data_IF_635286646495
#
_entry.id   IF_635286646495
#
_cell.length_a   1.000
_cell.length_b   1.000
_cell.length_c   1.000
_cell.angle_alpha   90.00
_cell.angle_beta   90.00
_cell.angle_gamma   90.00
#
_symmetry.space_group_name_H-M   'P 1'
#
loop_
_entity.id
_entity.type
_entity.pdbx_description
1 polymer ?
#
# COMPACT_ATOMS: atom_id res chain seq x y z
N UNK A 1 -15.00 -13.70 25.01
CA UNK A 1 -15.16 -12.66 24.55
C UNK A 1 -14.38 -12.26 23.05
N UNK A 2 -15.39 -11.99 22.68
CA UNK A 2 -14.75 -12.29 20.98
C UNK A 2 -14.55 -11.04 20.87
N UNK A 3 -12.97 -10.85 21.09
CA UNK A 3 -12.82 -9.15 20.70
C UNK A 3 -11.77 -9.68 19.37
N UNK A 4 -11.49 -7.97 18.40
CA UNK A 4 -10.31 -8.19 17.39
C UNK A 4 -9.43 -8.00 18.05
N UNK A 5 -8.15 -8.28 17.33
CA UNK A 5 -7.02 -8.16 17.51
C UNK A 5 -6.01 -7.65 16.64
N UNK A 6 -5.08 -6.89 16.57
CA UNK A 6 -4.03 -6.48 15.44
C UNK A 6 -2.58 -7.84 15.89
N UNK A 7 -2.77 -8.72 14.78
CA UNK A 7 -1.52 -9.72 15.67
C UNK A 7 -0.02 -8.67 15.57
N UNK A 8 0.71 -9.10 15.94
CA UNK A 8 2.23 -8.85 16.34
C UNK A 8 2.75 -9.05 14.80
N UNK A 9 3.82 -8.00 14.78
CA UNK A 9 4.60 -7.82 12.99
C UNK A 9 5.22 -9.39 12.69
N UNK A 10 5.49 -10.17 14.18
CA UNK A 10 6.71 -11.22 13.76
C UNK A 10 5.62 -12.67 13.59
N UNK A 11 4.24 -12.39 14.10
CA UNK A 11 3.52 -13.78 13.85
C UNK A 11 3.90 -14.01 12.18
N UNK A 12 3.24 -15.16 11.94
CA UNK A 12 2.97 -15.71 10.46
C UNK A 12 2.04 -14.43 9.56
N UNK A 13 2.93 -14.20 8.87
CA UNK A 13 1.99 -13.51 7.70
C UNK A 13 1.18 -14.80 6.34
N UNK A 14 0.31 -14.49 5.89
CA UNK A 14 -0.24 -14.65 4.89
C UNK A 14 0.37 -14.21 3.12
N UNK A 15 0.56 -12.88 3.83
CA UNK A 15 1.00 -12.12 2.59
C UNK A 15 1.24 -10.55 2.99
N UNK A 16 2.42 -9.93 2.49
CA UNK A 16 2.82 -8.46 2.66
C UNK A 16 2.72 -7.88 1.47
N UNK A 17 1.91 -6.68 1.64
CA UNK A 17 1.01 -5.73 0.74
C UNK A 17 2.18 -4.33 1.12
N UNK A 18 2.05 -3.63 -0.69
CA UNK A 18 3.10 -2.26 -0.77
C UNK A 18 2.21 -1.83 -1.39
N UNK A 19 3.12 -0.08 -2.02
CA UNK A 19 1.95 0.56 -3.06
C UNK A 19 3.57 1.31 -3.63
N UNK A 20 3.00 1.11 -4.65
CA UNK A 20 4.21 1.30 -6.00
C UNK A 20 3.93 3.12 -5.63
N UNK A 21 5.44 3.29 -5.57
CA UNK A 21 5.69 5.11 -6.33
C UNK A 21 5.48 5.87 -7.07
N UNK A 22 4.04 6.55 -7.09
CA UNK A 22 3.73 7.39 -8.29
C UNK A 22 3.04 8.93 -7.87
N UNK A 23 3.28 9.21 -6.99
CA UNK A 23 3.58 10.43 -6.63
C UNK A 23 4.02 11.12 -5.08
N UNK A 24 3.49 12.09 -4.60
CA UNK A 24 4.14 12.52 -3.33
C UNK A 24 5.47 12.73 -3.39
N UNK A 25 6.25 12.87 -2.33
CA UNK A 25 7.98 13.21 -1.64
C UNK A 25 8.22 11.56 -1.97
N UNK A 26 7.70 10.38 -2.00
CA UNK A 26 8.53 9.11 -2.39
C UNK A 26 9.06 8.67 -3.70
N UNK A 27 8.18 9.38 -4.75
CA UNK A 27 8.40 9.57 -6.38
C UNK A 27 9.91 11.02 -6.28
N UNK A 28 9.73 11.99 -5.56
CA UNK A 28 10.33 13.07 -5.64
C UNK A 28 9.95 13.74 -7.29
N UNK A 29 11.11 15.29 -6.85
CA UNK A 29 10.36 16.50 -8.27
C UNK A 29 11.09 16.02 -9.38
N UNK A 30 12.04 15.53 -9.56
CA UNK A 30 13.24 15.01 -10.61
C UNK A 30 12.92 13.22 -11.50
N UNK A 31 12.87 13.52 -12.71
CA UNK A 31 12.95 11.97 -13.57
C UNK A 31 14.11 10.79 -12.61
N UNK A 32 15.36 11.58 -11.77
CA UNK A 32 16.04 10.91 -11.39
C UNK A 32 16.08 10.18 -10.04
N UNK A 33 15.11 11.08 -9.52
CA UNK A 33 14.75 11.12 -8.21
C UNK A 33 13.60 9.99 -8.31
N UNK A 34 12.83 9.67 -9.37
CA UNK A 34 11.69 8.78 -9.85
C UNK A 34 12.46 7.90 -9.73
N UNK A 35 13.40 7.75 -10.74
CA UNK A 35 14.24 6.67 -10.99
C UNK A 35 14.54 5.50 -10.38
N UNK A 36 15.06 6.45 -8.97
CA UNK A 36 16.04 5.75 -7.85
C UNK A 36 14.58 5.55 -6.81
N UNK A 37 13.13 6.07 -6.35
CA UNK A 37 12.46 5.92 -5.98
C UNK A 37 12.08 3.80 -6.44
N UNK A 38 11.37 3.92 -8.16
CA UNK A 38 11.04 3.12 -8.04
C UNK A 38 12.08 1.64 -7.96
N UNK A 39 13.30 2.46 -8.96
CA UNK A 39 14.40 0.98 -8.43
C UNK A 39 14.41 0.70 -6.70
N UNK A 40 14.48 1.62 -5.96
CA UNK A 40 14.41 1.00 -4.29
C UNK A 40 12.98 0.12 -4.08
N UNK A 41 11.97 0.62 -4.36
CA UNK A 41 10.48 0.20 -4.07
C UNK A 41 10.44 -1.46 -4.65
N UNK A 42 11.17 -1.79 -6.17
CA UNK A 42 11.26 -3.15 -6.76
C UNK A 42 12.18 -3.95 -5.91
N UNK A 43 13.50 -3.41 -5.66
CA UNK A 43 14.40 -4.00 -5.04
C UNK A 43 14.08 -4.57 -3.74
N UNK A 44 13.11 -3.76 -2.88
CA UNK A 44 12.68 -4.31 -2.00
C UNK A 44 11.39 -5.44 -1.92
N UNK A 45 10.57 -5.08 -3.27
CA UNK A 45 9.01 -5.76 -3.50
C UNK A 45 9.85 -7.40 -3.97
N UNK A 46 10.88 -7.07 -4.68
CA UNK A 46 11.54 -8.50 -5.39
C UNK A 46 12.17 -9.32 -3.90
N UNK A 47 12.26 -8.51 -2.65
CA UNK A 47 13.31 -9.50 -2.02
C UNK A 47 11.99 -10.00 -1.30
N UNK A 48 11.21 -9.35 -0.59
CA UNK A 48 9.94 -9.76 -0.22
C UNK A 48 9.14 -10.82 -0.75
N UNK A 49 9.38 -10.98 -2.10
CA UNK A 49 8.71 -11.86 -2.63
C UNK A 49 9.26 -13.36 -2.65
N UNK A 50 10.76 -13.53 -2.69
CA UNK A 50 11.62 -14.33 -2.48
C UNK A 50 10.89 -15.30 -0.93
N UNK A 51 10.59 -14.73 -0.02
CA UNK A 51 9.90 -15.62 1.24
C UNK A 51 8.43 -15.17 1.48
N UNK A 52 7.66 -14.50 1.10
CA UNK A 52 6.34 -14.69 1.42
C UNK A 52 5.86 -13.97 -0.11
N UNK A 53 3.86 -14.39 -0.25
CA UNK A 53 3.26 -13.76 -1.24
C UNK A 53 3.12 -11.80 -0.84
N UNK A 54 3.67 -11.28 -2.24
CA UNK A 54 3.30 -9.86 -2.05
C UNK A 54 2.48 -9.36 -3.06
N UNK A 55 1.64 -8.40 -2.75
CA UNK A 55 0.62 -7.94 -2.85
C UNK A 55 0.87 -6.17 -3.63
N UNK A 56 1.29 -5.73 -4.19
CA UNK A 56 1.63 -4.43 -5.21
C UNK A 56 0.60 -4.00 -5.53
N UNK A 57 -0.07 -2.56 -4.85
CA UNK A 57 -0.81 -1.23 -5.87
C UNK A 57 -0.53 -0.65 -6.71
N UNK A 58 -0.40 -0.43 -7.77
CA UNK A 58 -0.38 0.26 -8.77
C UNK A 58 -0.95 1.00 -9.13
N UNK A 59 -0.82 2.15 -10.52
CA UNK A 59 -1.51 2.85 -10.11
C UNK A 59 -1.89 2.67 -12.22
N UNK A 60 -2.94 2.32 -12.40
CA UNK A 60 -2.66 1.79 -14.38
C UNK A 60 -1.84 2.34 -15.04
N UNK A 61 -2.15 3.37 -14.90
CA UNK A 61 -0.93 3.98 -16.08
C UNK A 61 -0.24 3.58 -15.88
N UNK A 62 0.89 2.78 -14.59
CA UNK A 62 2.41 2.62 -14.32
C UNK A 62 2.38 1.18 -14.37
N UNK A 63 1.22 0.81 -14.47
CA UNK A 63 1.32 -1.14 -14.56
C UNK A 63 2.66 -1.96 -15.47
N UNK A 64 2.49 -1.41 -16.43
CA UNK A 64 3.57 -1.67 -17.63
C UNK A 64 4.78 -1.63 -16.95
N UNK A 65 4.97 -0.80 -16.54
CA UNK A 65 6.57 -0.26 -15.74
C UNK A 65 6.78 -1.19 -14.74
N UNK A 66 5.74 -1.51 -13.76
CA UNK A 66 6.13 -1.87 -13.03
C UNK A 66 6.22 -3.83 -12.69
N UNK A 67 5.79 -3.84 -13.51
CA UNK A 67 5.72 -5.42 -14.14
C UNK A 67 6.63 -5.33 -14.85
N UNK A 68 7.52 -4.66 -15.43
CA UNK A 68 9.31 -4.68 -15.82
C UNK A 68 10.08 -5.20 -14.77
N UNK A 69 10.00 -4.44 -14.00
CA UNK A 69 10.72 -4.00 -12.85
C UNK A 69 10.56 -5.37 -11.46
N UNK A 70 9.36 -6.11 -11.60
CA UNK A 70 9.07 -6.89 -10.43
C UNK A 70 9.25 -7.89 -10.75
N UNK A 71 9.24 -8.74 -10.24
CA UNK A 71 9.80 -10.52 -10.06
C UNK A 71 7.87 -10.50 -10.38
N UNK A 72 7.43 -11.77 -11.44
CA UNK A 72 6.49 -12.22 -12.02
C UNK A 72 6.04 -13.04 -10.70
N UNK A 73 6.42 -13.47 -9.61
CA UNK A 73 5.76 -13.43 -8.18
C UNK A 73 5.14 -12.58 -7.34
N UNK A 74 5.02 -11.47 -7.70
CA UNK A 74 4.65 -10.54 -7.66
C UNK A 74 2.82 -10.31 -7.88
N UNK A 75 2.02 -10.09 -6.96
CA UNK A 75 0.40 -9.67 -7.47
C UNK A 75 0.68 -8.20 -7.49
N UNK A 76 0.39 -8.26 -8.70
CA UNK A 76 -0.13 -6.64 -9.08
C UNK A 76 -1.93 -6.30 -9.01
N UNK A 77 -2.25 -5.00 -8.19
CA UNK A 77 -3.44 -4.61 -8.03
C UNK A 77 -3.48 -3.31 -8.25
N UNK A 78 -4.27 -2.96 -9.61
CA UNK A 78 -4.48 -1.22 -10.11
C UNK A 78 -5.47 -0.70 -8.58
N UNK A 79 -5.30 0.21 -8.47
CA UNK A 79 -5.85 1.24 -7.68
C UNK A 79 -4.76 2.67 -7.76
N UNK A 80 -5.78 3.80 -8.09
CA UNK A 80 -5.61 5.17 -7.81
C UNK A 80 -4.47 5.22 -6.15
N UNK A 81 -3.54 5.72 -6.34
CA UNK A 81 -2.18 6.00 -5.66
C UNK A 81 -1.88 7.53 -5.13
N UNK A 82 -1.97 8.67 -4.54
CA UNK A 82 -1.24 9.43 -4.42
C UNK A 82 0.30 9.32 -3.66
N UNK A 83 0.89 8.16 -2.83
CA UNK A 83 1.95 7.90 -2.21
C UNK A 83 2.35 6.28 -2.04
N UNK A 84 3.89 6.16 -1.78
CA UNK A 84 3.86 4.84 -1.34
C UNK A 84 3.74 4.42 -0.03
N UNK A 85 3.81 4.75 0.69
CA UNK A 85 3.71 4.20 2.74
C UNK A 85 2.03 3.85 2.54
N UNK A 86 2.43 2.47 2.20
CA UNK A 86 1.42 1.69 2.45
C UNK A 86 0.48 1.30 3.88
N UNK A 87 1.44 1.73 4.86
CA UNK A 87 1.22 1.60 6.49
C UNK A 87 0.01 2.50 6.90
N UNK A 88 0.52 3.93 6.11
CA UNK A 88 -0.39 4.90 6.37
C UNK A 88 -1.73 5.27 5.70
N UNK A 89 -1.80 4.54 4.28
CA UNK A 89 -2.92 4.88 3.57
C UNK A 89 -3.59 3.25 3.14
N UNK A 90 -2.93 1.74 3.48
CA UNK A 90 -3.68 1.36 3.82
C UNK A 90 -4.40 0.48 4.69
N UNK A 91 -5.11 -0.39 5.07
CA UNK A 91 -6.17 -0.66 5.81
C UNK A 91 -5.16 -1.53 6.94
N UNK A 92 -5.28 -1.39 8.51
CA UNK A 92 -5.25 -2.46 9.45
C UNK A 92 -5.63 -3.81 9.46
N UNK A 93 -5.03 -4.24 9.16
CA UNK A 93 -5.73 -6.19 8.95
C UNK A 93 -5.76 -6.52 10.68
N UNK A 94 -6.79 -7.21 10.93
CA UNK A 94 -7.29 -7.97 12.41
C UNK A 94 -7.42 -9.11 12.18
N UNK A 95 -7.36 -9.94 13.32
CA UNK A 95 -8.15 -11.15 13.81
C UNK A 95 -9.15 -10.89 14.48
N UNK A 96 -10.19 -11.60 14.30
CA UNK A 96 -11.50 -11.69 15.24
C UNK A 96 -12.20 -13.12 14.29
N UNK A 97 -13.52 -13.43 15.91
CA UNK A 97 -13.93 -14.44 15.65
C UNK A 97 -14.90 -15.09 14.50
N UNK A 98 -14.76 -14.33 13.35
CA UNK A 98 -15.00 -14.21 11.83
C UNK A 98 -14.01 -14.34 10.88
N UNK A 99 -13.20 -14.19 11.33
CA UNK A 99 -11.58 -14.19 10.60
C UNK A 99 -11.02 -13.44 10.49
N UNK A 100 -10.43 -13.03 9.32
CA UNK A 100 -9.80 -11.64 8.80
C UNK A 100 -10.67 -10.35 8.57
N UNK A 101 -10.33 -9.59 9.25
CA UNK A 101 -10.81 -8.05 9.14
C UNK A 101 -10.15 -7.14 8.80
N UNK A 102 -10.55 -5.97 8.40
CA UNK A 102 -9.67 -4.91 8.27
C UNK A 102 -10.10 -3.52 8.90
N UNK A 103 -9.60 -2.63 8.90
CA UNK A 103 -9.90 -1.45 9.71
C UNK A 103 -9.73 -0.10 8.79
N UNK A 104 -10.50 0.66 7.96
CA UNK A 104 -10.24 1.31 7.12
C UNK A 104 -10.32 2.79 8.12
N UNK A 105 -8.93 3.46 7.93
CA UNK A 105 -9.13 4.69 8.58
C UNK A 105 -9.35 6.04 7.76
N UNK A 106 -9.58 6.47 8.03
CA UNK A 106 -9.62 8.10 7.69
C UNK A 106 -8.23 8.78 7.69
N UNK A 107 -7.43 8.78 6.46
CA UNK A 107 -6.26 8.83 6.74
C UNK A 107 -6.29 10.60 6.24
N UNK A 108 -5.84 11.30 7.06
CA UNK A 108 -5.82 12.88 6.72
C UNK A 108 -4.06 13.58 6.31
N UNK A 109 -3.71 13.13 5.38
CA UNK A 109 -2.50 13.52 4.80
C UNK A 109 -1.09 13.95 5.95
N UNK A 110 -0.88 13.55 7.24
CA UNK A 110 0.08 13.65 8.20
C UNK A 110 -0.37 14.72 8.78
N UNK A 111 -1.77 15.50 8.85
CA UNK A 111 -1.97 16.51 9.42
C UNK A 111 -2.60 18.07 8.40
N UNK A 112 -2.92 17.46 7.45
CA UNK A 112 -3.72 18.05 6.15
C UNK A 112 -2.55 18.97 5.33
N UNK A 113 -1.85 18.26 5.24
CA UNK A 113 -0.79 18.88 4.16
C UNK A 113 -1.28 18.96 2.94
N UNK A 114 -0.89 20.58 2.05
CA UNK A 114 -2.07 20.79 0.75
C UNK A 114 -1.92 20.03 -0.14
N UNK A 115 -0.71 19.05 -0.18
CA UNK A 115 0.12 18.00 -1.02
C UNK A 115 -0.56 16.49 -0.94
N UNK A 116 -1.03 16.34 0.09
CA UNK A 116 -1.91 14.86 0.72
C UNK A 116 -3.13 15.45 -0.09
N UNK A 117 -3.32 15.18 -1.12
CA UNK A 117 -4.21 15.30 -2.03
C UNK A 117 -5.04 13.61 -1.14
N UNK A 118 -6.10 13.99 -0.51
CA UNK A 118 -6.50 12.78 0.36
C UNK A 118 -6.98 11.25 -0.54
N UNK A 119 -6.24 11.05 -0.06
CA UNK A 119 -6.54 9.41 -0.65
C UNK A 119 -7.96 9.30 -0.63
N UNK A 120 -8.35 9.02 -1.59
CA UNK A 120 -10.04 9.18 -1.51
C UNK A 120 -10.14 7.71 -1.40
N UNK A 121 -9.72 7.15 0.05
CA UNK A 121 -10.57 5.79 0.38
C UNK A 121 -11.91 5.75 0.44
N UNK A 122 -12.46 5.27 0.20
CA UNK A 122 -14.06 4.86 -0.08
C UNK A 122 -14.30 5.44 1.29
N UNK A 123 -15.74 6.27 0.83
CA UNK A 123 -16.75 6.86 1.49
C UNK A 123 -16.77 6.28 2.67
N UNK A 124 -16.43 6.77 3.90
CA UNK A 124 -17.48 5.98 5.35
C UNK A 124 -18.46 6.27 5.45
N UNK A 125 -18.94 5.17 5.71
CA UNK A 125 -20.08 4.50 5.80
C UNK A 125 -21.22 5.84 6.45
N UNK A 126 -20.83 6.58 7.38
CA UNK A 126 -21.02 7.93 7.58
C UNK A 126 -21.12 8.84 6.64
N UNK A 127 -20.43 8.61 5.53
CA UNK A 127 -21.02 9.55 4.56
C UNK A 127 -22.29 9.43 3.35
N UNK A 128 -23.07 8.14 3.86
CA UNK A 128 -23.92 8.09 3.51
C UNK A 128 -25.46 8.48 4.08
N UNK A 129 -25.58 9.68 3.88
CA UNK A 129 -26.78 10.06 4.98
C UNK A 129 -27.53 10.99 4.14
#
# INVERSE_FOLDING_TARGET
>A
MTTWHMPAEWEPHDATWMAWPSGGYTLGDTPAEAEVARRTWASVGNAVAEYEPLHMLVPPAELAEARQRLSSEVVLHEAPLDDAWYRDIGPTFVLGPRGLGAVNWVFNGWGAQDWACLLYTSPSPRDRS
#
